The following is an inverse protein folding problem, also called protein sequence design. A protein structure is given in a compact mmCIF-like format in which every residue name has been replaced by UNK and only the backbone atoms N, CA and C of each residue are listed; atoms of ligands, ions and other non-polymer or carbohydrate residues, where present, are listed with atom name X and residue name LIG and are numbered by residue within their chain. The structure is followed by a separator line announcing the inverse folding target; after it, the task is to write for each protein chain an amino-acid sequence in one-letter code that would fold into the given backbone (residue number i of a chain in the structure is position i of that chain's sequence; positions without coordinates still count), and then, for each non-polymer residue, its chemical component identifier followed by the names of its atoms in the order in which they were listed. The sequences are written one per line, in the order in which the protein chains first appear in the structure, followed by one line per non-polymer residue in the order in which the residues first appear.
data_IF_392103220840
#
_entry.id   IF_392103220840
#
_cell.length_a   1.000
_cell.length_b   1.000
_cell.length_c   1.000
_cell.angle_alpha   90.00
_cell.angle_beta   90.00
_cell.angle_gamma   90.00
#
_symmetry.space_group_name_H-M   'P 1'
#
loop_
_entity.id
_entity.type
_entity.pdbx_description
1 polymer ?
#
# COMPACT_ATOMS: atom_id res chain seq x y z
N UNK A 1 -9.26 11.47 1.49
CA UNK A 1 -8.10 11.15 0.15
C UNK A 1 -8.06 9.94 -0.78
N UNK A 2 -7.95 8.92 -0.62
CA UNK A 2 -8.23 7.54 -1.84
C UNK A 2 -8.97 7.46 -2.98
N UNK A 3 -10.29 8.20 -2.47
CA UNK A 3 -11.56 7.28 -3.51
C UNK A 3 -11.51 8.74 -3.73
N UNK A 4 -10.91 9.96 -3.47
CA UNK A 4 -10.26 11.63 -4.47
C UNK A 4 -9.64 11.47 -5.46
N UNK A 5 -8.46 10.89 -5.19
CA UNK A 5 -7.23 10.20 -5.92
C UNK A 5 -7.36 9.40 -7.12
N UNK A 6 -8.70 8.40 -6.66
CA UNK A 6 -9.05 7.52 -7.73
C UNK A 6 -9.86 8.10 -8.31
N UNK A 7 -10.64 9.10 -8.40
CA UNK A 7 -11.53 9.88 -8.84
C UNK A 7 -10.51 10.72 -10.11
N UNK A 8 -9.44 11.62 -9.54
CA UNK A 8 -8.46 12.44 -9.93
C UNK A 8 -7.80 11.63 -11.45
N UNK A 9 -7.35 10.27 -10.63
CA UNK A 9 -6.05 9.61 -11.41
C UNK A 9 -6.21 8.08 -11.95
N UNK A 10 -7.79 7.57 -11.65
CA UNK A 10 -8.02 6.42 -11.93
C UNK A 10 -7.98 6.22 -13.28
N UNK A 11 -7.33 5.45 -14.02
CA UNK A 11 -7.49 5.04 -15.52
C UNK A 11 -6.52 5.74 -16.02
N UNK A 12 -6.24 7.22 -15.42
CA UNK A 12 -4.89 8.24 -16.16
C UNK A 12 -3.34 8.21 -15.72
N UNK A 13 -3.17 7.40 -14.94
CA UNK A 13 -1.78 6.89 -14.17
C UNK A 13 -1.27 5.44 -14.62
N UNK A 14 0.08 5.52 -14.91
CA UNK A 14 0.22 4.26 -15.18
C UNK A 14 1.34 3.71 -14.13
N UNK A 15 0.61 2.33 -13.84
CA UNK A 15 1.77 1.45 -12.13
C UNK A 15 3.09 2.15 -13.00
N UNK A 16 4.21 2.78 -12.14
CA UNK A 16 5.82 2.63 -12.44
C UNK A 16 5.95 2.24 -11.47
N UNK A 17 6.94 0.85 -10.99
CA UNK A 17 7.71 0.68 -9.59
C UNK A 17 8.66 1.73 -9.58
N UNK A 18 9.00 2.55 -8.31
CA UNK A 18 9.73 3.27 -8.06
C UNK A 18 8.92 4.61 -7.95
N UNK A 19 8.13 4.97 -8.91
CA UNK A 19 7.47 6.32 -9.25
C UNK A 19 6.92 7.02 -8.14
N UNK A 20 6.92 8.31 -7.66
CA UNK A 20 5.63 8.78 -7.28
C UNK A 20 4.53 9.88 -8.03
N UNK A 21 3.31 10.06 -7.58
CA UNK A 21 2.75 10.72 -8.09
C UNK A 21 2.77 12.45 -8.74
N UNK A 22 4.19 12.82 -9.24
CA UNK A 22 4.99 13.58 -9.70
C UNK A 22 5.20 13.30 -10.76
N UNK A 23 6.09 14.11 -11.92
CA UNK A 23 6.89 14.18 -12.86
C UNK A 23 5.98 13.58 -14.23
N UNK A 24 6.43 13.69 -15.05
CA UNK A 24 6.25 13.20 -16.58
C UNK A 24 7.24 12.66 -17.35
N UNK A 25 6.46 11.08 -17.99
CA UNK A 25 5.04 11.25 -17.87
C UNK A 25 4.48 10.41 -16.30
N UNK A 26 3.40 10.79 -16.01
CA UNK A 26 2.76 10.53 -14.38
C UNK A 26 3.06 9.17 -14.17
N UNK A 27 3.42 8.58 -13.06
CA UNK A 27 3.98 7.23 -12.78
C UNK A 27 2.87 7.04 -11.51
N UNK A 28 3.19 6.40 -10.95
CA UNK A 28 2.50 5.89 -9.41
C UNK A 28 2.68 4.40 -9.17
N UNK A 29 3.61 3.97 -7.92
CA UNK A 29 3.59 2.69 -7.38
C UNK A 29 2.33 2.79 -6.01
N UNK A 30 2.70 1.82 -5.46
CA UNK A 30 1.83 1.22 -4.33
C UNK A 30 1.46 1.80 -3.46
N UNK A 31 3.13 2.23 -3.00
CA UNK A 31 3.70 3.14 -1.79
C UNK A 31 3.57 4.81 -2.21
N UNK A 32 3.91 4.94 -3.07
CA UNK A 32 3.58 6.37 -3.36
C UNK A 32 1.88 6.84 -3.19
N UNK A 33 0.96 5.81 -3.70
CA UNK A 33 -0.24 5.68 -3.94
C UNK A 33 -0.78 6.30 -2.38
N UNK A 34 -0.29 5.16 -1.24
CA UNK A 34 -0.47 5.49 -0.14
C UNK A 34 -0.09 6.73 0.38
N UNK A 35 1.53 7.33 -0.20
CA UNK A 35 1.36 8.13 1.16
C UNK A 35 1.08 9.35 0.34
N UNK A 36 0.36 9.50 -0.93
CA UNK A 36 -0.10 10.55 -1.15
C UNK A 36 -2.17 10.83 -0.83
N UNK A 37 -2.21 9.83 -0.32
CA UNK A 37 -3.31 8.93 0.58
C UNK A 37 -3.55 9.77 1.82
N UNK A 38 -1.94 9.77 2.61
CA UNK A 38 -1.81 10.20 3.61
C UNK A 38 -1.40 11.82 3.82
N UNK A 39 -1.36 12.25 2.23
CA UNK A 39 -1.20 14.15 2.08
C UNK A 39 0.43 13.96 2.04
N UNK A 40 1.31 13.24 1.95
CA UNK A 40 2.87 13.36 1.98
C UNK A 40 3.17 12.30 0.76
N UNK A 41 4.69 13.02 0.28
CA UNK A 41 5.48 12.43 -0.56
C UNK A 41 6.02 11.05 -0.38
N UNK A 42 6.15 9.73 -1.18
CA UNK A 42 6.86 8.81 -0.54
C UNK A 42 8.57 9.40 -0.23
N UNK A 43 9.45 10.11 -0.95
CA UNK A 43 10.32 10.35 -0.48
C UNK A 43 10.25 12.02 0.27
N UNK A 44 10.43 12.08 1.89
CA UNK A 44 10.44 13.05 2.18
C UNK A 44 11.24 14.11 2.56
N UNK A 45 12.52 13.97 1.79
CA UNK A 45 13.96 14.23 1.91
C UNK A 45 15.20 13.62 2.45
N UNK A 46 14.39 12.60 3.46
CA UNK A 46 15.34 11.95 4.48
C UNK A 46 15.22 10.08 4.19
N UNK A 47 14.01 10.02 3.96
CA UNK A 47 13.75 8.06 3.99
C UNK A 47 12.25 8.35 2.42
N UNK A 48 13.02 6.99 2.07
CA UNK A 48 11.86 6.44 1.18
C UNK A 48 10.96 5.76 1.62
N UNK A 49 9.29 5.79 2.18
CA UNK A 49 8.66 4.73 2.62
C UNK A 49 8.42 4.10 1.43
N UNK A 50 8.52 3.17 1.06
CA UNK A 50 8.72 2.32 0.35
C UNK A 50 7.47 0.81 1.23
N UNK A 51 6.96 -0.29 0.41
CA UNK A 51 6.34 -1.11 1.15
C UNK A 51 7.37 -1.90 2.27
N UNK A 52 8.59 -2.81 2.38
CA UNK A 52 8.74 -3.06 3.45
C UNK A 52 9.03 -2.03 4.57
N UNK A 53 9.60 -0.89 4.21
CA UNK A 53 9.70 0.29 5.40
C UNK A 53 7.79 0.52 6.08
N UNK A 54 7.38 0.41 5.08
CA UNK A 54 5.82 0.66 6.13
C UNK A 54 5.44 -0.38 6.60
N UNK A 55 5.96 -1.77 6.27
CA UNK A 55 5.54 -3.03 7.12
C UNK A 55 6.02 -3.32 8.80
N UNK A 56 7.53 -2.60 8.45
CA UNK A 56 8.65 -2.73 9.34
C UNK A 56 8.46 -1.64 10.70
N UNK A 57 7.75 -0.23 10.19
CA UNK A 57 7.65 0.93 10.87
C UNK A 57 5.97 -0.16 11.57
N UNK A 58 5.21 -0.21 11.22
CA UNK A 58 3.98 -0.54 11.58
C UNK A 58 4.56 -1.85 12.40
N UNK A 59 5.63 -3.05 12.77
CA UNK A 59 5.53 -3.79 13.62
C UNK A 59 6.36 -3.47 14.99
N UNK A 60 6.91 -1.76 14.69
CA UNK A 60 7.27 -1.58 15.84
C UNK A 60 6.57 -1.46 17.23
N UNK A 61 6.97 -1.47 18.39
CA UNK A 61 5.70 -1.48 19.33
C UNK A 61 6.04 -0.16 20.01
N UNK A 62 6.95 0.88 20.07
CA UNK A 62 7.41 2.04 20.74
C UNK A 62 7.68 2.81 19.62
N UNK A 63 7.81 4.14 20.00
CA UNK A 63 9.05 5.44 19.53
C UNK A 63 8.15 6.04 18.23
N UNK A 64 8.81 7.12 17.82
CA UNK A 64 8.14 7.66 16.88
C UNK A 64 7.81 6.88 15.43
N UNK A 65 6.71 6.59 15.19
CA UNK A 65 6.15 5.53 14.25
C UNK A 65 5.60 6.50 13.24
N UNK A 66 5.21 6.14 11.71
CA UNK A 66 3.98 6.90 11.07
C UNK A 66 2.94 5.91 11.03
N UNK A 67 3.07 4.91 11.25
CA UNK A 67 2.50 3.62 11.13
C UNK A 67 2.11 2.70 12.58
N UNK A 68 1.15 2.67 13.04
CA UNK A 68 0.71 1.66 14.17
C UNK A 68 -0.54 0.58 13.57
N UNK A 69 0.07 -0.58 13.90
CA UNK A 69 -0.43 -1.91 13.48
C UNK A 69 -1.66 -2.06 14.41
N UNK A 70 -3.09 -2.37 13.55
CA UNK A 70 -4.28 -2.51 13.93
C UNK A 70 -4.81 -3.88 13.84
N UNK A 71 -5.63 -4.39 14.86
CA UNK A 71 -5.64 -5.74 14.92
C UNK A 71 -7.11 -6.09 13.47
N UNK A 72 -8.14 -5.42 13.18
CA UNK A 72 -9.01 -5.39 12.54
C UNK A 72 -9.03 -4.64 11.30
N UNK A 73 -9.06 -5.07 10.37
CA UNK A 73 -9.16 -3.96 8.59
C UNK A 73 -10.26 -2.66 9.16
N UNK A 74 -9.94 -1.43 8.77
CA UNK A 74 -11.12 -0.44 8.89
C UNK A 74 -11.31 0.59 7.67
N UNK A 75 -12.29 0.59 7.04
CA UNK A 75 -12.12 2.06 6.23
C UNK A 75 -11.40 2.92 6.17
N UNK A 76 -9.95 3.30 5.31
CA UNK A 76 -9.07 3.81 5.12
C UNK A 76 -7.87 3.66 5.39
N UNK A 77 -7.67 2.57 6.73
CA UNK A 77 -6.60 1.74 7.12
C UNK A 77 -5.92 1.08 5.87
N UNK A 78 -4.28 1.30 6.16
CA UNK A 78 -3.77 0.26 5.04
C UNK A 78 -3.74 -1.29 5.43
N UNK A 79 -3.83 -2.09 4.45
CA UNK A 79 -3.32 -3.56 4.22
C UNK A 79 -1.58 -3.54 3.16
N UNK A 80 -0.52 -4.35 4.42
CA UNK A 80 0.86 -4.42 3.78
C UNK A 80 0.88 -5.65 3.87
N UNK A 81 1.79 -6.37 3.10
CA UNK A 81 2.73 -7.54 3.19
C UNK A 81 4.20 -7.29 2.61
N UNK A 82 5.35 -7.26 3.32
CA UNK A 82 6.28 -7.06 2.62
C UNK A 82 6.62 -7.44 1.48
N UNK A 83 8.28 -7.34 0.13
CA UNK A 83 8.42 -8.02 -0.39
C UNK A 83 9.07 -9.71 0.18
N UNK A 84 9.73 -10.66 -0.52
CA UNK A 84 9.97 -11.99 -0.18
C UNK A 84 11.25 -12.10 -0.85
N UNK A 85 11.98 -12.39 -0.51
CA UNK A 85 13.49 -13.45 -1.30
C UNK A 85 12.92 -15.22 -1.67
N UNK A 86 12.37 -15.82 -3.12
CA UNK A 86 12.33 -16.43 -3.13
C UNK A 86 13.48 -17.25 -2.68
N UNK A 87 13.68 -19.12 -2.70
CA UNK A 87 14.20 -19.83 -2.52
C UNK A 87 15.20 -19.69 -4.33
N UNK A 88 14.85 -19.38 -5.03
CA UNK A 88 16.05 -18.87 -6.24
C UNK A 88 16.67 -17.34 -6.10
N UNK A 89 16.27 -16.64 -5.20
CA UNK A 89 17.12 -15.72 -4.84
C UNK A 89 16.89 -14.52 -5.49
N UNK A 90 15.39 -14.49 -6.37
CA UNK A 90 14.73 -13.96 -6.90
C UNK A 90 13.89 -13.12 -5.47
N UNK A 91 14.16 -11.67 -5.87
CA UNK A 91 13.11 -10.47 -4.92
C UNK A 91 12.07 -10.37 -5.80
N UNK A 92 10.78 -10.89 -4.91
CA UNK A 92 8.97 -10.70 -5.07
C UNK A 92 9.08 -8.90 -4.68
N UNK A 93 8.72 -8.41 -4.92
CA UNK A 93 8.26 -6.92 -4.36
C UNK A 93 7.09 -7.46 -3.83
N UNK A 94 6.52 -6.66 -2.22
CA UNK A 94 5.79 -6.29 -1.28
C UNK A 94 4.65 -5.80 -1.84
N UNK A 95 3.33 -5.18 -1.39
CA UNK A 95 2.94 -4.43 -1.83
C UNK A 95 1.69 -3.37 -0.18
N UNK A 96 1.13 -2.68 -0.29
CA UNK A 96 0.28 -1.52 0.02
C UNK A 96 -0.84 -1.29 -0.77
N UNK A 97 -2.01 -0.88 0.38
CA UNK A 97 -3.16 -0.31 -0.45
C UNK A 97 -4.18 -0.07 0.35
N UNK A 98 -4.92 0.80 0.32
CA UNK A 98 -5.87 1.33 1.09
C UNK A 98 -7.22 0.68 1.23
N UNK A 99 -7.75 0.44 2.73
CA UNK A 99 -8.86 -0.82 2.58
C UNK A 99 -10.11 0.25 2.46
N UNK A 100 -10.91 0.41 1.51
CA UNK A 100 -11.77 1.32 1.23
C UNK A 100 -13.67 0.83 1.65
N UNK A 101 -13.73 -0.65 1.61
CA UNK A 101 -14.88 -1.68 2.17
C UNK A 101 -14.81 -2.35 2.86
N UNK A 102 -15.02 -3.20 4.33
CA UNK A 102 -14.16 -3.80 4.55
C UNK A 102 -15.05 -5.09 4.19
N UNK A 103 -16.91 -4.86 4.27
CA UNK A 103 -17.68 -5.86 3.97
C UNK A 103 -17.69 -6.41 2.57
N UNK A 104 -17.87 -5.33 1.84
CA UNK A 104 -17.31 -5.48 0.31
C UNK A 104 -16.00 -6.08 -0.04
N UNK A 105 -15.23 -6.38 0.95
CA UNK A 105 -13.46 -6.51 0.71
C UNK A 105 -12.95 -5.66 -0.31
N UNK A 106 -13.14 -4.34 -0.39
CA UNK A 106 -12.89 -3.31 -1.60
C UNK A 106 -11.41 -2.90 -0.82
N UNK A 107 -10.58 -2.48 -2.39
CA UNK A 107 -9.39 -1.83 -1.41
C UNK A 107 -9.46 -0.80 -2.58
N UNK A 108 -8.87 0.28 -2.72
CA UNK A 108 -8.11 1.35 -3.51
C UNK A 108 -6.56 1.39 -3.65
N UNK A 109 -5.97 0.80 -4.85
CA UNK A 109 -4.22 0.76 -4.95
C UNK A 109 -3.98 0.96 -6.04
N UNK A 110 -2.95 1.06 -6.12
CA UNK A 110 -2.11 1.52 -7.33
C UNK A 110 -0.89 0.39 -7.37
N UNK A 111 -1.45 -0.38 -8.66
CA UNK A 111 -0.57 -1.67 -8.97
C UNK A 111 -0.22 -2.04 -10.11
N UNK A 112 0.41 -3.21 -10.41
CA UNK A 112 0.83 -3.64 -11.71
C UNK A 112 -0.67 -4.57 -12.54
N UNK A 113 -1.10 -4.99 -11.32
CA UNK A 113 -2.56 -5.64 -12.07
C UNK A 113 -3.40 -5.41 -12.67
N UNK A 114 -3.84 -3.70 -12.21
CA UNK A 114 -4.81 -2.78 -12.49
C UNK A 114 -4.34 -1.87 -13.35
N UNK A 115 -2.93 -2.06 -13.77
CA UNK A 115 -2.21 -0.62 -14.77
C UNK A 115 -2.33 0.22 -14.09
N UNK A 116 -2.62 0.65 -12.94
CA UNK A 116 -2.56 1.52 -12.25
C UNK A 116 -3.24 2.07 -11.29
N UNK A 117 -3.80 3.17 -10.24
CA UNK A 117 -4.81 3.13 -9.33
C UNK A 117 -6.22 2.87 -9.84
N UNK A 118 -6.79 1.98 -8.99
CA UNK A 118 -8.03 0.98 -9.42
C UNK A 118 -8.72 0.59 -7.91
N UNK A 119 -9.64 0.42 -8.39
CA UNK A 119 -10.42 -0.12 -6.98
C UNK A 119 -10.46 -1.65 -7.20
N UNK A 120 -10.07 -2.39 -6.27
CA UNK A 120 -10.39 -3.71 -6.41
C UNK A 120 -10.85 -4.37 -5.25
N UNK A 121 -11.57 -5.89 -5.70
CA UNK A 121 -12.15 -6.62 -4.67
C UNK A 121 -10.67 -7.60 -4.40
N UNK A 122 -10.82 -7.89 -3.33
CA UNK A 122 -9.38 -8.39 -2.28
C UNK A 122 -9.88 -9.38 -1.25
N UNK A 123 -11.12 -10.50 -1.35
CA UNK A 123 -11.91 -11.03 -0.51
C UNK A 123 -10.56 -11.50 0.45
N UNK A 124 -9.80 -12.49 -0.14
CA UNK A 124 -8.46 -13.23 0.24
C UNK A 124 -7.94 -12.75 1.41
N UNK A 125 -7.54 -11.21 1.05
CA UNK A 125 -6.56 -10.52 1.92
C UNK A 125 -6.83 -10.32 3.12
N UNK A 126 -8.79 -9.90 3.45
CA UNK A 126 -9.55 -9.26 4.26
C UNK A 126 -9.68 -11.06 5.16
N UNK A 127 -9.91 -12.41 4.26
CA UNK A 127 -10.39 -13.39 5.20
C UNK A 127 -9.12 -14.41 5.85
N UNK A 128 -7.82 -13.93 5.40
CA UNK A 128 -6.62 -14.53 6.12
C UNK A 128 -5.69 -13.43 6.44
N UNK A 129 -4.69 -13.30 7.23
CA UNK A 129 -3.94 -12.61 8.18
C UNK A 129 -2.49 -12.95 6.93
N UNK A 130 -2.39 -13.64 6.47
CA UNK A 130 -2.08 -14.04 5.36
C UNK A 130 -2.26 -13.91 3.58
N UNK A 131 -1.36 -13.87 2.70
CA UNK A 131 -1.44 -14.28 1.29
C UNK A 131 -1.52 -16.06 1.46
N UNK A 132 -1.82 -16.42 0.50
CA UNK A 132 -1.84 -18.04 0.00
C UNK A 132 -0.69 -18.32 -0.14
N UNK A 133 0.33 -17.39 -0.67
CA UNK A 133 1.56 -18.05 -0.51
C UNK A 133 2.38 -17.81 1.07
N UNK A 134 1.80 -17.81 1.74
CA UNK A 134 2.19 -17.51 3.27
C UNK A 134 2.94 -16.01 3.92
N UNK A 135 2.66 -15.32 3.17
CA UNK A 135 3.43 -14.03 3.45
C UNK A 135 2.12 -13.22 4.41
N UNK A 136 3.11 -12.43 5.42
CA UNK A 136 1.66 -11.89 6.47
C UNK A 136 1.34 -10.67 5.97
N UNK A 137 -0.16 -10.69 6.23
CA UNK A 137 -0.75 -9.26 6.10
C UNK A 137 -1.02 -8.57 7.11
N UNK A 138 -0.37 -7.26 7.43
CA UNK A 138 -0.94 -6.65 8.53
C UNK A 138 -1.80 -5.18 8.19
N UNK A 139 -2.33 -4.92 8.99
CA UNK A 139 -3.29 -3.64 8.80
C UNK A 139 -2.69 -2.59 9.42
N UNK A 140 -2.95 -1.27 9.05
CA UNK A 140 -2.21 0.05 10.34
C UNK A 140 -3.07 1.29 9.91
N UNK A 141 -2.60 2.13 10.61
CA UNK A 141 -3.30 3.45 10.49
C UNK A 141 -2.24 4.63 10.35
N UNK A 142 -2.24 5.34 9.51
CA UNK A 142 -1.16 6.38 9.48
C UNK A 142 -1.72 7.00 10.98
N UNK A 143 -0.44 7.63 11.60
CA UNK A 143 -0.52 8.52 13.43
C UNK A 143 0.66 9.38 13.19
N UNK A 144 1.12 9.79 11.62
CA UNK A 144 2.56 10.52 11.82
C UNK A 144 1.92 11.66 11.07
#
# INVERSE_FOLDING_TARGET
MAVELLAKWGGKVAYRMGADLDGNPLGCDCSAFVARCCGHQKYDGNVWWNTDRIYDDALKASGNVRWRRIQSPVPGCIGVYPGKVSPTRRRVAGHVWIVDDVAACKTIECCSRGGGIVRMTRTAWFARGALGNGRPIIFAEFVG
#
